data_IF_212434627181
#
_entry.id   IF_212434627181
#
_cell.length_a   1.000
_cell.length_b   1.000
_cell.length_c   1.000
_cell.angle_alpha   90.00
_cell.angle_beta   90.00
_cell.angle_gamma   90.00
#
_symmetry.space_group_name_H-M   'P 1'
#
loop_
_entity.id
_entity.type
_entity.pdbx_description
1 polymer ?
#
# COMPACT_ATOMS: atom_id res chain seq x y z
N UNK A 1 4.67 11.37 10.17
CA UNK A 1 3.74 11.08 9.75
C UNK A 1 3.53 10.10 10.59
N UNK A 2 2.09 9.96 10.99
CA UNK A 2 1.00 9.44 11.61
C UNK A 2 0.50 8.02 10.64
N UNK A 3 -0.46 7.58 11.23
CA UNK A 3 -1.32 6.38 10.90
C UNK A 3 -2.09 7.34 9.84
N UNK A 4 -2.74 8.63 10.71
CA UNK A 4 -3.97 8.98 9.75
C UNK A 4 -3.56 9.34 8.35
N UNK A 5 -2.51 10.25 8.38
CA UNK A 5 -1.46 10.24 7.20
C UNK A 5 -1.79 9.24 6.20
N UNK A 6 -1.53 7.70 7.20
CA UNK A 6 -1.56 6.72 5.91
C UNK A 6 -2.94 6.25 5.03
N UNK A 7 -3.87 6.39 5.98
CA UNK A 7 -5.07 6.08 6.10
C UNK A 7 -5.81 6.88 4.99
N UNK A 8 -5.76 8.07 5.11
CA UNK A 8 -6.08 9.10 4.26
C UNK A 8 -5.19 8.78 2.98
N UNK A 9 -4.23 8.79 2.79
CA UNK A 9 -3.33 8.82 1.33
C UNK A 9 -3.71 7.35 0.56
N UNK A 10 -4.05 5.98 1.17
CA UNK A 10 -4.42 4.54 1.21
C UNK A 10 -5.99 4.99 0.52
N UNK A 11 -7.03 5.73 1.30
CA UNK A 11 -8.20 5.78 1.05
C UNK A 11 -8.10 6.93 -0.06
N UNK A 12 -7.66 7.57 -0.65
CA UNK A 12 -7.37 8.58 -1.78
C UNK A 12 -6.86 7.46 -2.91
N UNK A 13 -5.91 6.58 -3.02
CA UNK A 13 -5.82 5.97 -3.97
C UNK A 13 -6.97 4.82 -4.23
N UNK A 14 -7.01 4.41 -3.32
CA UNK A 14 -8.37 3.35 -3.28
C UNK A 14 -8.98 3.84 -4.07
N UNK A 15 -9.72 5.07 -3.84
CA UNK A 15 -11.34 5.51 -4.14
C UNK A 15 -10.63 5.79 -5.91
N UNK A 16 -9.61 6.31 -5.72
CA UNK A 16 -8.95 7.02 -7.85
C UNK A 16 -9.46 6.00 -8.27
N UNK A 17 -8.69 4.71 -7.83
CA UNK A 17 -9.05 3.23 -8.78
C UNK A 17 -10.36 2.64 -8.62
N UNK A 18 -11.44 2.82 -7.65
CA UNK A 18 -12.12 2.50 -7.50
C UNK A 18 -13.09 2.86 -8.71
N UNK A 19 -12.98 4.27 -9.08
CA UNK A 19 -13.78 5.63 -9.93
C UNK A 19 -13.14 5.47 -10.71
N UNK A 20 -11.83 5.10 -11.45
CA UNK A 20 -11.21 5.20 -12.39
C UNK A 20 -10.48 6.64 -12.91
N UNK A 21 -10.22 7.41 -11.90
CA UNK A 21 -10.16 8.84 -12.00
C UNK A 21 -8.76 8.64 -13.27
N UNK A 22 -9.10 9.57 -14.26
CA UNK A 22 -8.18 10.55 -15.05
C UNK A 22 -7.20 11.60 -14.58
N UNK A 23 -5.89 11.22 -14.64
CA UNK A 23 -5.10 12.60 -13.85
C UNK A 23 -5.15 13.57 -14.92
N UNK A 24 -4.38 14.69 -14.40
CA UNK A 24 -4.71 15.68 -15.16
C UNK A 24 -3.38 15.54 -16.14
N UNK A 25 -2.50 14.40 -16.43
CA UNK A 25 -1.52 14.47 -17.47
C UNK A 25 -2.35 13.16 -18.78
N UNK A 26 -3.37 13.01 -17.99
CA UNK A 26 -4.92 12.06 -19.04
C UNK A 26 -4.50 10.25 -18.94
N UNK A 27 -3.79 10.54 -17.75
CA UNK A 27 -3.31 8.57 -17.08
C UNK A 27 -4.73 8.30 -16.51
N UNK A 28 -5.72 6.92 -16.94
CA UNK A 28 -6.35 6.55 -16.00
C UNK A 28 -5.65 5.70 -14.77
N UNK A 29 -6.34 5.87 -13.78
CA UNK A 29 -6.17 5.50 -12.48
C UNK A 29 -6.97 4.10 -12.30
N UNK A 30 -5.87 2.97 -12.45
CA UNK A 30 -6.55 1.74 -12.45
C UNK A 30 -5.86 0.72 -11.64
N UNK A 31 -5.93 -0.38 -10.99
CA UNK A 31 -5.38 -1.38 -10.51
C UNK A 31 -4.09 -1.79 -11.60
N UNK A 32 -3.78 -2.14 -12.61
CA UNK A 32 -2.84 -2.26 -13.30
C UNK A 32 -1.61 -1.27 -12.78
N UNK A 33 -2.40 0.47 -12.76
CA UNK A 33 -1.32 1.01 -12.73
C UNK A 33 -1.17 1.55 -11.27
N UNK A 34 -2.06 1.35 -10.09
CA UNK A 34 -1.75 1.36 -8.98
C UNK A 34 -0.03 0.26 -8.39
N UNK A 35 -0.74 -0.75 -8.74
CA UNK A 35 -0.47 -1.87 -8.63
C UNK A 35 1.12 -1.83 -8.85
N UNK A 36 1.62 -0.92 -10.08
CA UNK A 36 3.09 -1.07 -11.13
C UNK A 36 3.74 -0.06 -9.92
N UNK A 37 2.88 1.55 -9.84
CA UNK A 37 3.75 2.65 -8.85
C UNK A 37 3.84 1.75 -7.43
N UNK A 38 3.05 1.16 -6.89
CA UNK A 38 3.32 0.92 -5.89
C UNK A 38 4.89 -0.50 -5.83
N UNK A 39 4.91 -1.05 -6.27
CA UNK A 39 6.11 -1.96 -6.87
C UNK A 39 7.39 -1.40 -6.62
N UNK A 40 7.17 0.09 -7.78
CA UNK A 40 7.95 0.95 -8.50
C UNK A 40 8.95 1.55 -7.03
N UNK A 41 8.16 1.86 -6.41
CA UNK A 41 8.34 2.77 -5.27
C UNK A 41 8.97 1.81 -4.12
N UNK A 42 8.27 0.97 -3.93
CA UNK A 42 8.95 0.09 -2.66
C UNK A 42 10.34 -0.50 -3.63
N UNK A 43 10.49 -1.25 -4.66
CA UNK A 43 11.70 -1.09 -5.31
C UNK A 43 12.95 0.19 -4.85
N UNK A 44 12.81 1.09 -5.34
CA UNK A 44 13.09 2.23 -5.05
C UNK A 44 13.23 2.85 -3.66
N UNK A 45 12.51 2.47 -2.30
CA UNK A 45 13.01 2.84 -0.96
C UNK A 45 14.06 1.57 -0.48
N UNK A 46 13.24 0.23 -1.06
CA UNK A 46 14.25 -0.44 -0.85
C UNK A 46 16.25 -0.53 -1.26
N UNK A 47 16.00 -0.38 -2.07
CA UNK A 47 17.60 0.25 -2.87
C UNK A 47 18.42 1.28 -2.02
N UNK A 48 17.58 2.10 -0.97
CA UNK A 48 18.26 3.38 -0.29
C UNK A 48 18.49 3.00 1.04
N UNK A 49 17.49 1.88 1.61
CA UNK A 49 17.40 1.33 2.89
C UNK A 49 18.51 0.62 3.49
N UNK A 50 18.27 0.42 4.64
CA UNK A 50 19.53 -0.56 5.00
C UNK A 50 18.91 -1.95 5.14
N UNK A 51 20.11 -2.86 5.21
CA UNK A 51 19.36 -4.38 5.57
C UNK A 51 18.46 -4.14 6.01
N UNK A 52 17.64 -5.42 5.95
CA UNK A 52 16.59 -5.23 7.35
C UNK A 52 15.55 -4.79 6.94
N UNK A 53 15.26 -3.55 5.97
CA UNK A 53 13.95 -2.95 5.85
C UNK A 53 12.83 -3.64 5.59
N UNK A 54 11.59 -3.10 5.99
CA UNK A 54 10.45 -3.71 5.60
C UNK A 54 9.32 -3.30 4.93
N UNK A 55 9.91 -2.51 3.44
CA UNK A 55 9.26 -1.79 2.20
C UNK A 55 8.81 -2.86 1.32
N UNK A 56 9.31 -3.99 1.21
CA UNK A 56 8.25 -4.86 0.39
C UNK A 56 7.42 -5.53 0.81
N UNK A 57 7.50 -5.61 2.40
CA UNK A 57 6.69 -6.62 3.39
C UNK A 57 5.64 -5.01 3.73
N UNK A 58 5.74 -4.43 3.56
CA UNK A 58 4.76 -2.63 3.44
C UNK A 58 4.02 -2.78 2.46
N UNK A 59 4.71 -3.15 1.35
CA UNK A 59 3.74 -3.31 0.16
C UNK A 59 2.88 -4.22 -0.01
N UNK A 60 3.26 -5.25 0.02
CA UNK A 60 2.63 -6.74 -0.19
C UNK A 60 0.74 -6.30 1.03
N UNK A 61 1.39 -5.66 2.09
CA UNK A 61 0.06 -5.55 2.65
C UNK A 61 -0.61 -4.13 2.25
N UNK A 62 -0.12 -3.73 1.66
CA UNK A 62 -0.73 -2.22 1.17
C UNK A 62 -1.59 -2.51 -0.58
N UNK A 63 -0.73 -3.23 -0.90
CA UNK A 63 -1.46 -3.86 -2.40
C UNK A 63 -3.15 -3.98 -2.44
N UNK A 64 -3.61 -5.01 -1.72
CA UNK A 64 -4.73 -5.01 -1.63
C UNK A 64 -5.65 -3.87 -1.57
N UNK A 65 -4.98 -2.79 -0.62
CA UNK A 65 -5.65 -2.27 0.17
C UNK A 65 -5.90 -0.29 -0.95
N UNK A 66 -5.37 -0.25 -1.86
CA UNK A 66 -4.81 0.43 -3.27
C UNK A 66 -5.88 -0.25 -4.57
N UNK A 67 -6.15 -1.16 -4.26
CA UNK A 67 -7.19 -1.25 -5.90
C UNK A 67 -8.73 -1.17 -6.12
N UNK A 68 -8.79 -0.82 -5.35
CA UNK A 68 -10.39 -0.12 -5.50
C UNK A 68 -11.07 -1.73 -5.17
N UNK A 69 -11.02 -2.96 -4.76
CA UNK A 69 -11.37 -4.16 -4.13
C UNK A 69 -11.77 -4.12 -3.05
N UNK A 70 -11.13 -5.00 -2.19
CA UNK A 70 -11.11 -5.01 -1.03
C UNK A 70 -10.12 -3.74 -0.15
N UNK A 71 -10.66 -3.58 1.19
CA UNK A 71 -10.47 -2.29 1.68
C UNK A 71 -10.88 -2.76 3.45
N UNK A 72 -10.02 -2.69 3.73
CA UNK A 72 -9.59 -2.86 5.93
C UNK A 72 -10.40 -1.81 6.41
N UNK A 73 -11.16 -1.60 7.23
CA UNK A 73 -11.31 -0.30 8.15
C UNK A 73 -10.51 0.22 8.76
N UNK A 74 -9.63 -0.39 9.31
CA UNK A 74 -8.19 0.38 9.66
C UNK A 74 -7.01 -0.22 9.37
N UNK A 75 -6.11 0.66 8.69
CA UNK A 75 -4.93 0.11 8.61
C UNK A 75 -3.82 -0.40 9.97
N UNK A 76 -4.48 0.36 10.85
CA UNK A 76 -3.37 -0.65 12.08
C UNK A 76 -3.93 -1.94 12.53
N UNK A 77 -5.49 -1.97 12.03
CA UNK A 77 -5.97 -3.58 12.61
C UNK A 77 -5.37 -4.67 11.38
N UNK A 78 -5.60 -4.12 10.09
CA UNK A 78 -4.65 -5.05 9.36
C UNK A 78 -3.21 -5.39 9.18
N UNK A 79 -2.05 -4.16 10.12
CA UNK A 79 -0.97 -4.29 10.26
C UNK A 79 -1.31 -5.17 12.28
N UNK A 80 -1.89 -4.73 12.08
CA UNK A 80 -1.66 -5.17 14.25
C UNK A 80 -0.94 -6.78 14.39
N UNK A 81 -1.21 -7.82 13.75
CA UNK A 81 -0.70 -9.33 14.17
C UNK A 81 0.61 -9.44 13.64
N UNK A 82 1.26 -8.51 12.09
CA UNK A 82 2.56 -8.79 11.84
C UNK A 82 3.28 -7.51 12.99
N UNK A 83 2.63 -6.86 13.38
CA UNK A 83 3.76 -5.85 14.09
C UNK A 83 3.66 -6.13 15.56
N UNK A 84 3.01 -7.19 16.10
CA UNK A 84 2.53 -7.40 17.40
C UNK A 84 3.21 -8.78 17.66
N UNK A 85 3.07 -9.49 16.55
CA UNK A 85 3.56 -10.78 16.80
C UNK A 85 5.06 -10.69 17.07
N UNK A 86 5.98 -11.65 17.96
CA UNK A 86 7.44 -11.91 18.04
C UNK A 86 7.61 -13.26 17.16
N UNK A 87 8.32 -12.77 15.98
CA UNK A 87 8.67 -13.37 14.84
C UNK A 87 8.04 -14.40 13.86
N UNK A 88 7.07 -13.95 13.26
CA UNK A 88 6.37 -15.13 12.40
C UNK A 88 5.80 -13.79 11.51
N UNK A 89 6.76 -13.98 10.04
CA UNK A 89 5.88 -13.18 8.97
C UNK A 89 4.81 -13.78 8.73
N UNK A 90 3.66 -14.09 8.42
CA UNK A 90 2.21 -14.31 8.44
C UNK A 90 2.68 -14.59 6.92
N UNK A 91 2.20 -16.51 6.80
CA UNK A 91 2.10 -17.00 5.87
C UNK A 91 0.81 -16.08 4.93
N UNK A 92 0.64 -15.01 4.36
CA UNK A 92 0.02 -14.72 2.77
C UNK A 92 0.35 -15.98 1.94
#
# INVERSE_FOLDING_TARGET
EDAATAEVSRSQLWQWVKHNVTTAEGKRVDKGYALKILQEQADELATKAPKGNKYQLAARYFAGQVTGEDYADFLTSLLYNEISAPGSAAKL
#
